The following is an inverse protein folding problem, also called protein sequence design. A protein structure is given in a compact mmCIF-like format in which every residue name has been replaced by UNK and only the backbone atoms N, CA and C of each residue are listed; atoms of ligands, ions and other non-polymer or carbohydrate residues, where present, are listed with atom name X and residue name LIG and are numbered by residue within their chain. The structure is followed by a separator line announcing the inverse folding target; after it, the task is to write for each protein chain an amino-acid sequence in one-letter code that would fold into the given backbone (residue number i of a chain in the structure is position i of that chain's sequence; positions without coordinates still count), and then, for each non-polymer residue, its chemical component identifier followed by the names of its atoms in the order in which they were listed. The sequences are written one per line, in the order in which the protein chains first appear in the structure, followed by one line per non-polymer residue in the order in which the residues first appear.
data_IF_420774730515
#
_entry.id   IF_420774730515
#
_cell.length_a   1.000
_cell.length_b   1.000
_cell.length_c   1.000
_cell.angle_alpha   90.00
_cell.angle_beta   90.00
_cell.angle_gamma   90.00
#
_symmetry.space_group_name_H-M   'P 1'
#
loop_
_entity.id
_entity.type
_entity.pdbx_description
1 polymer ?
#
# COMPACT_ATOMS: atom_id res chain seq x y z
N UNK A 1 -21.48 7.49 2.35
CA UNK A 1 -21.23 7.49 0.81
C UNK A 1 -20.19 8.41 0.29
N UNK A 2 -20.22 9.73 0.88
CA UNK A 2 -19.04 10.56 -0.12
C UNK A 2 -17.59 10.63 1.22
N UNK A 3 -18.16 10.76 2.26
CA UNK A 3 -17.17 10.39 3.66
C UNK A 3 -16.18 9.14 3.25
N UNK A 4 -16.71 7.68 3.17
CA UNK A 4 -15.81 6.63 2.77
C UNK A 4 -15.03 6.36 1.46
N UNK A 5 -15.53 7.40 0.76
CA UNK A 5 -14.39 7.81 -0.10
C UNK A 5 -13.11 8.44 0.13
N UNK A 6 -13.57 9.46 0.94
CA UNK A 6 -12.68 10.34 1.10
C UNK A 6 -11.48 9.59 2.49
N UNK A 7 -12.12 8.42 2.76
CA UNK A 7 -11.36 7.90 3.49
C UNK A 7 -10.40 6.78 2.89
N UNK A 8 -10.68 6.29 1.79
CA UNK A 8 -10.32 4.92 1.23
C UNK A 8 -8.95 5.55 -0.04
N UNK A 9 -9.15 7.12 -0.60
CA UNK A 9 -8.25 8.25 -1.22
C UNK A 9 -7.44 8.73 -1.04
N UNK A 10 -7.27 9.27 0.77
CA UNK A 10 -6.44 9.74 1.46
C UNK A 10 -4.78 8.46 1.71
N UNK A 11 -5.76 7.28 2.06
CA UNK A 11 -4.32 6.46 2.17
C UNK A 11 -3.61 5.86 1.03
N UNK A 12 -3.98 5.77 0.09
CA UNK A 12 -3.74 5.32 -0.70
C UNK A 12 -3.16 6.61 -2.02
N UNK A 13 -3.54 7.57 -1.38
CA UNK A 13 -2.36 9.33 -1.82
C UNK A 13 -1.13 9.02 -1.27
N UNK A 14 -1.53 9.17 0.10
CA UNK A 14 -0.33 9.29 1.26
C UNK A 14 0.87 7.97 0.84
N UNK A 15 0.44 6.77 0.69
CA UNK A 15 1.15 5.52 -0.05
C UNK A 15 2.00 6.06 -1.25
N UNK A 16 1.57 6.57 -2.15
CA UNK A 16 1.79 6.65 -3.25
C UNK A 16 3.22 7.96 -3.19
N UNK A 17 2.83 8.93 -2.52
CA UNK A 17 3.78 9.89 -2.19
C UNK A 17 4.64 9.00 -1.53
N UNK A 18 4.92 8.62 -0.42
CA UNK A 18 5.82 7.83 0.12
C UNK A 18 6.33 7.01 -0.12
N UNK A 19 5.85 6.31 -1.19
CA UNK A 19 6.32 4.98 -1.84
C UNK A 19 7.09 5.86 -3.19
N UNK A 20 6.10 7.04 -3.45
CA UNK A 20 7.38 7.51 -4.57
C UNK A 20 8.59 8.45 -4.05
N UNK A 21 8.60 8.52 -2.79
CA UNK A 21 9.84 9.30 -1.94
C UNK A 21 10.77 8.44 -1.65
N UNK A 22 10.47 7.64 -1.21
CA UNK A 22 11.73 6.04 -1.40
C UNK A 22 11.92 5.93 -2.37
N UNK A 23 11.10 5.78 -3.13
CA UNK A 23 11.53 4.72 -4.99
C UNK A 23 12.58 6.29 -5.89
N UNK A 24 12.56 7.46 -5.30
CA UNK A 24 13.69 8.57 -5.65
C UNK A 24 14.70 8.35 -5.43
N UNK A 25 14.31 8.65 -3.72
CA UNK A 25 15.89 8.09 -2.82
C UNK A 25 16.31 7.22 -3.22
N UNK A 26 16.30 6.10 -3.59
CA UNK A 26 16.33 4.63 -3.71
C UNK A 26 17.10 4.95 -5.48
N UNK A 27 16.50 5.36 -6.64
CA UNK A 27 16.57 5.46 -7.88
C UNK A 27 18.30 6.03 -7.60
N UNK A 28 18.13 6.81 -6.72
CA UNK A 28 19.26 8.11 -7.10
C UNK A 28 20.47 7.45 -6.31
N UNK A 29 20.05 6.48 -5.35
CA UNK A 29 21.34 5.45 -5.01
C UNK A 29 21.83 4.27 -6.19
N UNK A 30 21.36 4.28 -6.93
CA UNK A 30 21.81 3.09 -7.63
C UNK A 30 21.28 2.09 -7.40
N UNK A 31 19.97 1.85 -6.50
CA UNK A 31 20.02 0.65 -6.05
C UNK A 31 18.82 -0.32 -7.47
N UNK A 32 19.08 -1.66 -7.26
CA UNK A 32 18.05 -1.97 -8.69
C UNK A 32 16.59 -2.43 -8.32
N UNK A 33 15.93 -1.54 -7.38
CA UNK A 33 14.62 -1.37 -7.14
C UNK A 33 14.45 0.19 -7.53
N UNK A 34 14.09 0.60 -8.67
CA UNK A 34 13.46 2.05 -8.73
C UNK A 34 12.41 2.57 -8.63
N UNK A 35 12.12 3.87 -8.67
CA UNK A 35 11.10 4.69 -8.61
C UNK A 35 9.59 4.04 -8.93
N UNK A 36 9.44 3.24 -9.97
CA UNK A 36 8.30 2.92 -10.63
C UNK A 36 7.89 1.55 -10.02
N UNK A 37 8.87 0.93 -9.35
CA UNK A 37 8.44 0.00 -8.72
C UNK A 37 8.26 -0.18 -7.22
N UNK A 38 8.98 0.95 -6.84
CA UNK A 38 8.36 1.20 -4.68
C UNK A 38 6.93 2.05 -5.02
N UNK A 39 6.57 3.12 -6.05
CA UNK A 39 5.22 3.04 -6.19
C UNK A 39 4.04 1.95 -6.06
N UNK A 40 4.58 1.45 -7.48
CA UNK A 40 3.31 -0.08 -7.62
C UNK A 40 3.55 -0.82 -6.05
N UNK A 41 4.49 -1.02 -5.54
CA UNK A 41 4.39 -1.99 -4.10
C UNK A 41 3.68 -0.90 -3.48
N UNK A 42 4.30 0.18 -3.03
CA UNK A 42 3.11 1.14 -1.83
C UNK A 42 2.09 1.34 -2.19
N UNK A 43 1.93 1.39 -3.60
CA UNK A 43 0.18 1.81 -3.92
C UNK A 43 -0.30 0.02 -3.42
N UNK A 44 0.10 -1.06 -4.39
CA UNK A 44 -0.73 -2.21 -4.13
C UNK A 44 -0.86 -2.44 -2.76
N UNK A 45 0.50 -2.43 -2.17
CA UNK A 45 0.08 -3.08 -0.45
C UNK A 45 -0.71 -2.18 0.21
N UNK A 46 -1.16 -0.69 -0.03
CA UNK A 46 -2.16 0.35 0.56
C UNK A 46 -4.06 -0.43 -0.23
N UNK A 47 -3.71 -0.51 -1.23
CA UNK A 47 -4.94 -0.96 -1.90
C UNK A 47 -5.67 -2.43 -1.40
N UNK A 48 -4.78 -3.22 -1.23
CA UNK A 48 -4.57 -4.14 -0.36
C UNK A 48 -5.09 -4.54 0.86
N UNK A 49 -4.30 -3.14 2.36
CA UNK A 49 -4.73 -3.66 3.67
C UNK A 49 -6.20 -2.58 3.51
N UNK A 50 -6.59 -1.73 2.53
CA UNK A 50 -8.18 -1.12 2.75
C UNK A 50 -8.74 -2.54 2.20
N UNK A 51 -8.43 -3.20 1.35
CA UNK A 51 -9.48 -4.10 0.97
C UNK A 51 -9.73 -5.32 2.40
N UNK A 52 -8.60 -5.45 3.10
CA UNK A 52 -8.43 -6.32 4.12
C UNK A 52 -9.85 -5.91 5.20
N UNK A 53 -9.17 -4.75 5.58
CA UNK A 53 -10.14 -3.78 6.08
C UNK A 53 -12.04 -4.21 6.06
N UNK A 54 -12.22 -3.70 4.67
CA UNK A 54 -13.47 -4.28 4.19
C UNK A 54 -13.89 -5.53 4.67
N UNK A 55 -12.97 -6.46 4.01
CA UNK A 55 -13.52 -7.75 3.87
C UNK A 55 -13.49 -8.09 5.81
N UNK A 56 -12.07 -8.10 6.42
CA UNK A 56 -11.98 -7.68 7.88
C UNK A 56 -13.35 -7.36 8.55
N UNK A 57 -14.09 -6.19 8.50
CA UNK A 57 -15.35 -6.35 9.42
C UNK A 57 -16.34 -6.91 8.81
N UNK A 58 -16.21 -8.17 8.28
CA UNK A 58 -17.33 -9.09 7.87
C UNK A 58 -16.67 -10.06 8.89
N UNK A 59 -15.49 -10.32 9.39
CA UNK A 59 -14.97 -11.85 9.75
C UNK A 59 -13.53 -10.93 10.12
N UNK A 60 -13.49 -11.32 11.91
CA UNK A 60 -12.80 -10.52 12.54
C UNK A 60 -11.35 -11.30 12.85
N UNK A 61 -10.45 -11.66 11.22
CA UNK A 61 -9.54 -12.00 10.66
C UNK A 61 -9.01 -10.97 9.65
N UNK A 62 -9.33 -9.94 9.64
CA UNK A 62 -8.48 -8.73 9.09
C UNK A 62 -6.87 -9.19 8.76
N UNK A 63 -6.19 -8.75 9.93
CA UNK A 63 -5.07 -9.11 10.23
C UNK A 63 -4.00 -10.53 9.60
N UNK A 64 -4.86 -11.22 9.35
CA UNK A 64 -4.06 -12.32 8.27
C UNK A 64 -4.04 -12.07 6.92
N UNK A 65 -4.68 -11.08 6.38
CA UNK A 65 -4.68 -11.31 4.80
C UNK A 65 -3.42 -9.78 4.59
N UNK A 66 -3.57 -8.89 5.70
CA UNK A 66 -2.78 -8.00 5.33
C UNK A 66 -0.94 -8.27 5.71
N UNK A 67 -1.13 -9.35 6.44
CA UNK A 67 0.11 -10.29 6.60
C UNK A 67 0.70 -10.55 5.85
N UNK A 68 -0.21 -11.37 5.25
CA UNK A 68 0.05 -12.44 3.72
C UNK A 68 0.89 -11.69 2.92
N UNK A 69 0.19 -10.41 2.15
CA UNK A 69 0.91 -9.11 1.41
C UNK A 69 2.08 -8.86 1.79
N UNK A 70 2.55 -8.81 2.80
CA UNK A 70 3.76 -8.24 3.26
C UNK A 70 5.00 -9.39 3.33
N UNK A 71 4.43 -10.58 3.51
CA UNK A 71 5.12 -12.31 3.57
C UNK A 71 5.61 -12.64 1.70
N UNK A 72 4.28 -12.12 0.97
CA UNK A 72 4.65 -12.23 -0.25
C UNK A 72 5.66 -11.83 -1.44
N UNK A 73 6.37 -10.13 -0.54
CA UNK A 73 6.90 -8.98 -1.25
C UNK A 73 8.46 -9.59 -1.04
N UNK A 74 8.65 -10.38 0.14
CA UNK A 74 10.07 -10.40 0.96
C UNK A 74 10.59 -11.36 0.26
#
# INVERSE_FOLDING_TARGET
MLLDLWEQFLPILLAAIAGGLIGIEREYRDKSAGFRTMIIIAVGSALFTLLSIKMGTVEKESTRIAAAIVTGIG
#
